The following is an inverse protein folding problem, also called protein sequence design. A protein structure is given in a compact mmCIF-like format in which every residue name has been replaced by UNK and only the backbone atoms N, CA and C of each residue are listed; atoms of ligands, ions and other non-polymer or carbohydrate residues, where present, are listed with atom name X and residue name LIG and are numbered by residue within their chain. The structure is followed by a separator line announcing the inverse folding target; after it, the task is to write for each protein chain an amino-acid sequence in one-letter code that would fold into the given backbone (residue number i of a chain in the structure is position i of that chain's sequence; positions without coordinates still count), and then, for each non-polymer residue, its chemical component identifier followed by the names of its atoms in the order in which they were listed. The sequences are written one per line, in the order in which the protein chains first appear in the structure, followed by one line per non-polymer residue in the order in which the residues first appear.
data_IF_338089452479
#
_entry.id   IF_338089452479
#
_cell.length_a   1.000
_cell.length_b   1.000
_cell.length_c   1.000
_cell.angle_alpha   90.00
_cell.angle_beta   90.00
_cell.angle_gamma   90.00
#
_symmetry.space_group_name_H-M   'P 1'
#
loop_
_entity.id
_entity.type
_entity.pdbx_description
1 polymer ?
#
# COMPACT_ATOMS: atom_id res chain seq x y z
N UNK A 1 -8.81 -13.21 -0.24
CA UNK A 1 -7.45 -13.15 -0.27
C UNK A 1 -7.11 -12.38 0.31
N UNK A 2 -6.16 -11.76 1.66
CA UNK A 2 -5.54 -10.64 1.05
C UNK A 2 -4.40 -10.45 0.80
N UNK A 3 -4.30 -9.53 -0.03
CA UNK A 3 -2.77 -8.99 -0.44
C UNK A 3 -2.10 -7.54 -0.04
N UNK A 4 -0.97 -7.51 -0.31
CA UNK A 4 -0.37 -6.87 0.06
C UNK A 4 0.66 -5.89 -1.10
N UNK A 5 -0.26 -4.77 -0.79
CA UNK A 5 -0.35 -3.73 -2.02
C UNK A 5 0.79 -2.52 -1.69
N UNK A 6 1.81 -2.03 -2.54
CA UNK A 6 2.58 -1.01 -2.22
C UNK A 6 2.50 0.20 -3.30
N UNK A 7 2.27 1.40 -2.38
CA UNK A 7 1.62 2.54 -3.28
C UNK A 7 2.98 3.68 -2.97
N UNK A 8 3.00 4.35 -4.41
CA UNK A 8 4.17 5.06 -4.30
C UNK A 8 3.69 5.99 -4.86
N UNK A 9 3.57 7.06 -4.39
CA UNK A 9 3.03 8.64 -4.57
C UNK A 9 4.07 9.61 -4.84
N UNK A 10 4.12 10.06 -5.98
CA UNK A 10 5.12 11.35 -6.76
C UNK A 10 4.98 12.15 -5.36
N UNK A 11 6.10 13.02 -4.85
CA UNK A 11 6.33 14.16 -3.95
C UNK A 11 5.07 15.42 -4.31
N UNK A 12 5.11 15.59 -5.42
CA UNK A 12 4.01 16.24 -6.19
C UNK A 12 2.78 15.93 -5.72
N UNK A 13 2.21 15.04 -5.69
CA UNK A 13 0.68 14.78 -5.14
C UNK A 13 0.46 15.08 -3.88
N UNK A 14 -0.45 15.26 -3.97
CA UNK A 14 -1.07 15.70 -2.75
C UNK A 14 -1.31 14.63 -1.89
N UNK A 15 -0.49 14.14 -1.17
CA UNK A 15 -0.88 12.87 -0.23
C UNK A 15 -1.74 13.36 0.76
N UNK A 16 -2.14 14.52 1.17
CA UNK A 16 -3.53 14.39 1.88
C UNK A 16 -4.93 14.06 1.32
N UNK A 17 -4.89 14.04 0.10
CA UNK A 17 -6.23 13.93 -0.66
C UNK A 17 -6.13 12.56 -0.88
N UNK A 18 -5.36 11.86 -1.09
CA UNK A 18 -5.09 10.49 -1.44
C UNK A 18 -4.87 9.55 -0.31
N UNK A 19 -4.35 10.12 1.07
CA UNK A 19 -4.20 9.26 2.23
C UNK A 19 -5.68 8.70 2.74
N UNK A 20 -6.62 9.76 2.82
CA UNK A 20 -8.17 9.18 2.97
C UNK A 20 -8.65 8.00 2.42
N UNK A 21 -8.19 8.06 1.20
CA UNK A 21 -8.99 6.83 0.04
C UNK A 21 -7.67 5.72 0.29
N UNK A 22 -6.29 5.38 0.48
CA UNK A 22 -5.81 4.94 0.94
C UNK A 22 -5.96 4.27 2.30
N UNK A 23 -6.02 4.77 2.95
CA UNK A 23 -6.49 4.35 4.47
C UNK A 23 -8.17 3.50 4.48
N UNK A 24 -8.88 3.62 3.38
CA UNK A 24 -10.48 3.03 3.22
C UNK A 24 -9.94 1.61 1.95
N UNK A 25 -9.14 1.24 1.98
CA UNK A 25 -8.80 0.14 1.49
C UNK A 25 -8.21 -0.75 2.11
N UNK A 26 -8.31 -0.71 3.52
CA UNK A 26 -7.30 -1.53 4.19
C UNK A 26 -6.59 -1.20 5.66
N UNK A 27 -5.99 -2.31 6.17
CA UNK A 27 -4.33 -1.90 7.49
C UNK A 27 -3.44 -1.27 6.13
N UNK A 28 -2.82 -0.83 7.32
CA UNK A 28 -1.97 0.17 6.11
C UNK A 28 -0.43 0.70 7.23
N UNK A 29 1.00 1.03 6.45
CA UNK A 29 2.01 1.39 7.18
C UNK A 29 2.12 2.57 6.40
N UNK A 30 2.12 3.59 6.96
CA UNK A 30 3.17 4.52 6.10
C UNK A 30 4.61 4.94 6.10
N UNK A 31 5.26 4.31 5.08
CA UNK A 31 6.74 4.71 4.66
C UNK A 31 7.43 5.72 4.26
N UNK A 32 8.34 6.26 4.35
CA UNK A 32 9.08 7.15 4.35
C UNK A 32 8.24 8.32 4.02
N UNK A 33 6.45 8.81 3.92
CA UNK A 33 6.21 9.82 4.28
C UNK A 33 5.11 10.10 3.14
N UNK A 34 5.32 9.09 1.64
CA UNK A 34 4.97 8.77 0.42
C UNK A 34 4.47 7.70 -0.05
N UNK A 35 5.20 6.62 0.66
CA UNK A 35 4.91 5.17 0.31
C UNK A 35 3.75 4.70 1.25
N UNK A 36 3.06 3.68 0.76
CA UNK A 36 2.29 2.76 1.55
C UNK A 36 2.50 1.56 1.64
N UNK A 37 2.43 0.60 2.13
CA UNK A 37 2.01 -0.70 2.57
C UNK A 37 0.31 -0.73 2.71
N UNK A 38 -0.21 -1.33 2.06
CA UNK A 38 -1.67 -1.88 2.46
C UNK A 38 -2.08 -2.98 2.24
N UNK A 39 -2.86 -3.43 3.49
CA UNK A 39 -2.90 -5.33 3.25
C UNK A 39 -5.01 -4.74 2.83
N UNK A 40 -5.21 -5.31 2.01
CA UNK A 40 -6.51 -5.61 1.42
C UNK A 40 -7.13 -6.56 0.45
N UNK A 41 -8.30 -6.64 0.68
CA UNK A 41 -8.96 -8.07 0.06
C UNK A 41 -9.17 -7.38 -1.39
N UNK A 42 -8.46 -7.47 -1.64
CA UNK A 42 -8.28 -7.12 -3.51
C UNK A 42 -7.60 -7.96 -4.35
N UNK A 43 -7.49 -7.68 -5.46
CA UNK A 43 -6.93 -8.96 -6.37
C UNK A 43 -5.88 -8.43 -7.06
N UNK A 44 -5.92 -7.15 -7.59
CA UNK A 44 -5.14 -6.68 -8.88
C UNK A 44 -4.74 -5.17 -8.10
N UNK A 45 -3.65 -4.69 -8.67
CA UNK A 45 -2.42 -3.37 -8.14
C UNK A 45 -3.90 -2.08 -9.06
N UNK A 46 -4.11 -2.81 -10.38
CA UNK A 46 -4.68 -1.99 -10.89
C UNK A 46 -6.66 -1.80 -10.16
N UNK A 47 -7.04 -2.48 -9.50
CA UNK A 47 -8.11 -2.16 -8.83
C UNK A 47 -7.80 -1.46 -7.87
N UNK A 48 -6.62 -1.59 -6.84
CA UNK A 48 -6.05 -0.51 -5.92
C UNK A 48 -6.38 0.81 -6.66
N UNK A 49 -5.46 0.77 -8.05
CA UNK A 49 -5.21 2.51 -8.64
C UNK A 49 -6.63 3.06 -9.01
N UNK A 50 -7.42 2.55 -9.48
CA UNK A 50 -8.93 2.64 -9.90
C UNK A 50 -9.92 3.11 -8.29
N UNK A 51 -9.12 2.77 -7.51
CA UNK A 51 -10.14 3.20 -6.39
C UNK A 51 -9.26 4.23 -6.16
N UNK A 52 -8.04 4.60 -5.72
CA UNK A 52 -7.53 6.07 -5.42
C UNK A 52 -7.56 7.04 -6.58
N UNK A 53 -8.19 6.92 -7.98
CA UNK A 53 -8.12 7.58 -8.86
C UNK A 53 -9.67 7.92 -8.89
N UNK A 54 -9.98 8.87 -8.94
CA UNK A 54 -11.66 9.45 -9.49
C UNK A 54 -11.46 10.11 -11.01
N UNK A 55 -12.44 9.59 -11.68
CA UNK A 55 -12.78 9.42 -12.90
C UNK A 55 -12.32 11.40 -13.70
N UNK A 56 -12.39 12.06 -12.40
CA UNK A 56 -12.09 13.47 -12.79
C UNK A 56 -11.24 14.11 -12.58
N UNK A 57 -9.49 13.37 -11.80
CA UNK A 57 -8.47 13.88 -11.57
C UNK A 57 -7.52 13.09 -12.48
N UNK A 58 -7.25 14.08 -13.15
CA UNK A 58 -5.80 13.84 -13.49
C UNK A 58 -4.26 13.00 -12.93
N UNK A 59 -4.25 12.13 -12.13
CA UNK A 59 -3.26 12.15 -10.88
C UNK A 59 -2.14 11.54 -11.62
N UNK A 60 -0.83 12.35 -12.39
CA UNK A 60 0.58 12.42 -12.24
C UNK A 60 1.10 11.32 -11.19
N UNK A 61 1.78 10.44 -11.54
CA UNK A 61 2.95 10.00 -10.12
C UNK A 61 1.76 9.14 -9.41
N UNK A 62 1.21 7.94 -9.31
CA UNK A 62 0.94 7.17 -8.61
C UNK A 62 1.31 5.76 -9.11
N UNK A 63 1.93 4.93 -8.22
CA UNK A 63 2.59 3.36 -8.81
C UNK A 63 2.20 2.67 -7.77
N UNK A 64 1.37 1.31 -8.18
CA UNK A 64 0.47 0.32 -7.61
C UNK A 64 1.36 -0.84 -7.82
N UNK A 65 2.04 -1.88 -6.59
CA UNK A 65 2.76 -2.88 -6.59
C UNK A 65 2.14 -3.84 -5.96
N UNK A 66 1.80 -5.17 -6.26
CA UNK A 66 0.90 -5.96 -5.89
C UNK A 66 1.81 -7.52 -5.45
N UNK A 67 2.08 -7.90 -4.28
CA UNK A 67 2.40 -9.51 -3.57
C UNK A 67 1.47 -10.52 -2.90
N UNK A 68 1.83 -11.58 -3.12
CA UNK A 68 0.69 -12.38 -1.95
C UNK A 68 1.64 -12.27 -1.05
N UNK A 69 0.49 -12.25 -0.16
CA UNK A 69 1.28 -12.47 1.33
C UNK A 69 2.22 -13.81 1.79
N UNK A 70 1.94 -14.66 1.02
CA UNK A 70 2.66 -16.44 1.02
C UNK A 70 3.72 -15.99 0.25
N UNK A 71 3.76 -14.94 -0.80
CA UNK A 71 5.16 -15.15 -1.06
C UNK A 71 6.31 -13.97 -1.09
N UNK A 72 5.66 -12.76 0.32
CA UNK A 72 6.29 -11.73 1.13
C UNK A 72 8.02 -12.33 1.66
N UNK A 73 8.67 -11.58 1.18
CA UNK A 73 10.10 -11.66 1.52
C UNK A 73 10.92 -10.13 1.63
N UNK A 74 11.60 -9.63 2.74
CA UNK A 74 11.75 -8.56 2.86
C UNK A 74 13.34 -8.99 3.42
N UNK A 75 13.91 -7.39 3.26
CA UNK A 75 15.30 -7.40 4.26
C UNK A 75 15.66 -5.89 4.02
N UNK A 76 16.25 -4.95 5.05
CA UNK A 76 16.63 -3.60 4.89
C UNK A 76 16.62 -3.47 6.83
N UNK A 77 17.42 -2.49 6.59
CA UNK A 77 17.64 -1.23 7.38
C UNK A 77 16.33 -0.29 7.73
N UNK A 78 15.19 -0.21 9.10
CA UNK A 78 14.03 0.59 8.93
C UNK A 78 13.60 0.48 10.50
N UNK A 79 12.27 1.45 10.80
CA UNK A 79 12.19 1.29 11.91
C UNK A 79 11.65 0.13 12.36
N UNK A 80 11.50 -0.13 13.47
CA UNK A 80 11.37 -1.44 14.24
C UNK A 80 9.70 -1.88 13.88
N UNK A 81 9.04 -1.08 13.76
CA UNK A 81 7.05 -0.98 13.84
C UNK A 81 6.81 -1.62 12.07
N UNK A 82 7.93 -1.00 11.54
CA UNK A 82 7.58 -1.69 10.01
C UNK A 82 7.58 -3.30 9.95
N UNK A 83 9.05 -3.65 10.70
CA UNK A 83 9.19 -5.14 10.54
C UNK A 83 7.99 -6.17 11.55
N UNK A 84 7.47 -4.99 12.51
CA UNK A 84 7.18 -6.04 13.65
C UNK A 84 5.73 -5.89 12.55
N UNK A 85 4.69 -5.18 12.21
CA UNK A 85 3.71 -4.74 11.57
C UNK A 85 3.46 -5.76 10.33
N UNK A 86 4.78 -6.13 9.73
CA UNK A 86 4.94 -7.22 8.42
C UNK A 86 4.89 -8.74 8.93
N UNK A 87 5.69 -8.84 9.90
CA UNK A 87 6.10 -10.08 10.36
C UNK A 87 4.33 -10.35 11.37
N UNK A 88 3.42 -9.74 11.59
CA UNK A 88 2.23 -9.87 12.35
C UNK A 88 1.05 -10.23 10.54
N UNK A 89 1.26 -9.83 9.84
CA UNK A 89 0.72 -9.83 8.54
C UNK A 89 1.08 -11.43 8.37
N UNK A 90 2.62 -11.42 7.98
CA UNK A 90 3.11 -13.01 7.87
C UNK A 90 2.67 -14.17 8.55
N UNK A 91 2.42 -13.87 10.14
CA UNK A 91 1.81 -14.93 10.54
C UNK A 91 -0.05 -15.27 10.65
N UNK A 92 -0.41 -14.39 9.98
CA UNK A 92 -2.25 -14.34 9.84
C UNK A 92 -2.01 -15.12 8.35
N UNK A 93 -0.87 -15.41 7.58
CA UNK A 93 -1.15 -15.98 6.12
C UNK A 93 -0.57 -17.69 6.19
N UNK A 94 -0.69 -17.95 7.18
CA UNK A 94 0.53 -19.83 7.73
C UNK A 94 -0.67 -19.86 8.56
#
# INVERSE_FOLDING_TARGET
MRRLFIIILDPNVNAATIRGRITELGDHYIVYGNQYLVLAELDTAREVYERLVRNDEQPSGIVVLCTSTNELTYWGYSDKKLWEWLGDIHKDSV
#
